data_IF_334979252348
#
_entry.id   IF_334979252348
#
_cell.length_a   1.000
_cell.length_b   1.000
_cell.length_c   1.000
_cell.angle_alpha   90.00
_cell.angle_beta   90.00
_cell.angle_gamma   90.00
#
_symmetry.space_group_name_H-M   'P 1'
#
loop_
_entity.id
_entity.type
_entity.pdbx_description
1 polymer ?
#
# COMPACT_ATOMS: atom_id res chain seq x y z
N UNK A 1 16.84 14.69 -2.36
CA UNK A 1 15.83 13.63 -1.75
C UNK A 1 15.08 12.68 -2.48
N UNK A 2 14.75 11.12 -2.85
CA UNK A 2 14.45 10.94 -3.57
C UNK A 2 13.04 10.38 -2.88
N UNK A 3 11.77 10.83 -3.58
CA UNK A 3 10.82 10.69 -2.38
C UNK A 3 9.57 10.41 -3.75
N UNK A 4 9.55 8.56 -3.46
CA UNK A 4 8.75 8.25 -4.33
C UNK A 4 7.10 7.65 -3.64
N UNK A 5 6.76 8.97 -3.50
CA UNK A 5 5.95 9.10 -2.29
C UNK A 5 5.76 10.47 -1.45
N UNK A 6 6.77 11.23 -1.89
CA UNK A 6 6.70 12.59 -1.36
C UNK A 6 5.41 13.73 -1.64
N UNK A 7 4.26 14.28 -0.85
CA UNK A 7 2.93 14.69 -0.91
C UNK A 7 2.29 13.90 -1.80
N UNK A 8 2.03 12.59 -2.14
CA UNK A 8 0.98 11.46 -1.99
C UNK A 8 0.16 11.35 -1.43
N UNK A 9 -1.30 11.63 -1.10
CA UNK A 9 -2.39 11.35 -0.41
C UNK A 9 -3.10 10.21 -1.03
N UNK A 10 -3.27 9.39 0.05
CA UNK A 10 -4.62 8.27 -0.44
C UNK A 10 -5.81 8.40 0.13
N UNK A 11 -6.68 8.69 -0.07
CA UNK A 11 -8.14 9.29 0.19
C UNK A 11 -8.53 8.04 1.26
N UNK A 12 -9.19 8.57 2.75
CA UNK A 12 -9.56 7.55 3.42
C UNK A 12 -10.98 7.85 3.12
N UNK A 13 -11.52 6.71 2.53
CA UNK A 13 -12.60 6.87 2.08
C UNK A 13 -13.49 5.43 1.36
N UNK A 14 -15.00 5.18 1.47
CA UNK A 14 -15.55 3.26 1.99
C UNK A 14 -14.62 3.05 1.91
N UNK A 15 -14.21 1.71 1.42
CA UNK A 15 -13.52 0.20 2.05
C UNK A 15 -12.09 1.14 2.71
N UNK A 16 -11.35 1.89 2.72
CA UNK A 16 -10.06 2.11 2.97
C UNK A 16 -10.59 2.84 4.67
N UNK A 17 -9.95 2.12 5.59
CA UNK A 17 -9.74 2.60 6.79
C UNK A 17 -8.34 3.46 7.32
N UNK A 18 -6.98 2.91 6.90
CA UNK A 18 -6.08 4.15 6.87
C UNK A 18 -5.00 4.20 6.08
N UNK A 19 -4.79 5.00 5.25
CA UNK A 19 -3.51 4.94 4.67
C UNK A 19 -2.43 5.93 4.91
N UNK A 20 -1.63 5.36 4.43
CA UNK A 20 0.14 6.49 4.75
C UNK A 20 0.95 5.95 3.88
N UNK A 21 1.74 7.25 3.06
CA UNK A 21 2.72 7.17 2.34
C UNK A 21 3.79 8.08 3.17
N UNK A 22 5.12 7.11 3.41
CA UNK A 22 6.38 8.06 4.44
C UNK A 22 7.08 8.85 2.69
N UNK A 23 7.80 9.47 3.09
CA UNK A 23 8.82 10.25 2.09
C UNK A 23 9.79 9.36 1.52
N UNK A 24 10.07 7.78 2.29
CA UNK A 24 10.55 7.05 1.31
C UNK A 24 9.89 5.99 0.71
N UNK A 25 8.77 6.37 0.24
CA UNK A 25 7.72 5.55 -0.38
C UNK A 25 6.43 4.60 0.45
N UNK A 26 7.12 4.05 1.02
CA UNK A 26 6.39 2.93 1.91
C UNK A 26 4.82 3.37 1.63
N UNK A 27 4.10 2.59 1.49
CA UNK A 27 2.74 2.99 1.05
C UNK A 27 2.39 1.69 2.42
N UNK A 28 1.28 1.80 3.05
CA UNK A 28 0.70 0.68 3.74
C UNK A 28 -1.14 2.00 3.78
N UNK A 29 -1.62 0.33 3.80
CA UNK A 29 -3.30 0.65 3.29
C UNK A 29 -3.91 -0.45 4.21
N UNK A 30 -5.16 -0.15 4.91
CA UNK A 30 -5.42 -0.62 5.96
C UNK A 30 -7.36 -1.01 5.40
N UNK A 31 -7.57 -1.87 5.24
CA UNK A 31 -9.52 -2.34 4.88
C UNK A 31 -10.11 -2.03 6.11
N UNK A 32 -11.38 -1.26 5.94
CA UNK A 32 -12.29 -1.18 6.68
C UNK A 32 -13.26 -2.27 7.31
N UNK A 33 -12.99 -2.86 8.78
CA UNK A 33 -14.06 -3.80 9.06
C UNK A 33 -15.24 -4.13 8.97
N UNK A 34 -16.19 -2.56 8.30
CA UNK A 34 -17.44 -2.21 8.48
C UNK A 34 -18.31 -3.46 7.24
N UNK A 35 -19.61 -4.26 7.91
CA UNK A 35 -20.40 -5.03 7.12
C UNK A 35 -20.71 -4.65 5.97
N UNK A 36 -20.37 -3.03 5.67
CA UNK A 36 -20.36 -2.91 4.13
C UNK A 36 -19.35 -2.87 3.01
N UNK A 37 -18.07 -3.58 3.87
CA UNK A 37 -17.00 -3.80 3.49
C UNK A 37 -16.72 -5.23 3.23
N UNK A 38 -15.93 -5.87 3.12
CA UNK A 38 -16.05 -7.83 3.67
C UNK A 38 -15.49 -7.72 5.25
N UNK A 39 -16.02 -7.29 5.96
CA UNK A 39 -16.23 -7.33 7.52
C UNK A 39 -14.66 -7.65 7.72
N UNK A 40 -13.85 -7.46 7.40
CA UNK A 40 -12.32 -8.24 8.03
C UNK A 40 -11.49 -7.05 7.84
N UNK A 41 -10.43 -7.33 9.12
CA UNK A 41 -9.45 -6.56 8.47
C UNK A 41 -8.52 -6.90 7.83
N UNK A 42 -7.79 -6.07 6.76
CA UNK A 42 -6.86 -6.15 5.48
C UNK A 42 -5.71 -5.52 5.93
N UNK A 43 -4.54 -5.75 5.36
CA UNK A 43 -3.46 -4.74 5.40
C UNK A 43 -2.67 -4.94 3.96
N UNK A 44 -2.73 -3.62 3.27
CA UNK A 44 -1.34 -3.88 1.95
C UNK A 44 -0.46 -2.96 2.20
N UNK A 45 0.47 -3.44 2.16
CA UNK A 45 2.38 -3.07 2.27
C UNK A 45 2.59 -3.16 0.66
N UNK A 46 3.23 -1.47 0.31
CA UNK A 46 3.83 -1.51 -1.21
C UNK A 46 5.63 -0.75 -0.73
N UNK A 47 6.38 -1.91 -0.70
CA UNK A 47 7.59 -1.11 -0.39
C UNK A 47 8.39 -0.59 -2.22
N UNK A 48 9.10 0.11 -1.62
CA UNK A 48 9.92 0.45 -3.10
C UNK A 48 11.43 -0.43 -2.91
N UNK A 49 11.96 -0.47 -3.99
CA UNK A 49 13.51 -0.90 -4.01
C UNK A 49 14.29 0.60 -5.19
N UNK A 50 14.80 1.05 -4.82
CA UNK A 50 15.84 2.07 -5.71
C UNK A 50 17.13 1.36 -5.99
N UNK A 51 16.89 1.48 -7.71
CA UNK A 51 18.25 1.08 -8.36
C UNK A 51 18.89 2.43 -8.49
N UNK A 52 19.98 3.05 -8.32
CA UNK A 52 20.68 4.20 -8.83
C UNK A 52 21.53 3.56 -10.00
N UNK A 53 21.69 2.52 -10.23
CA UNK A 53 22.53 1.90 -11.24
C UNK A 53 21.74 2.20 -12.73
N UNK A 54 20.36 1.98 -12.31
CA UNK A 54 19.18 2.19 -13.93
C UNK A 54 18.51 3.49 -13.35
N UNK A 55 18.27 3.46 -12.59
CA UNK A 55 17.73 4.82 -12.24
C UNK A 55 15.90 4.37 -12.04
N UNK A 56 15.71 3.40 -11.93
CA UNK A 56 14.10 2.38 -11.88
C UNK A 56 13.78 2.76 -10.06
N UNK A 57 12.60 2.41 -10.53
CA UNK A 57 12.37 2.02 -8.68
C UNK A 57 11.42 0.88 -8.96
N UNK A 58 11.61 -0.42 -8.21
CA UNK A 58 10.91 -1.04 -8.26
C UNK A 58 9.91 -1.51 -6.79
N UNK A 59 8.55 -1.54 -7.10
CA UNK A 59 7.78 -1.83 -5.65
C UNK A 59 7.38 -3.40 -5.75
N UNK A 60 7.26 -3.54 -4.26
CA UNK A 60 7.35 -4.73 -4.06
C UNK A 60 5.63 -4.69 -3.36
N UNK A 61 4.46 -5.75 -3.55
CA UNK A 61 3.66 -5.43 -2.67
C UNK A 61 3.39 -6.96 -2.01
N UNK A 62 2.71 -6.97 -0.91
CA UNK A 62 2.38 -7.56 0.22
C UNK A 62 0.83 -7.52 0.73
N UNK A 63 0.16 -7.95 0.93
CA UNK A 63 -1.02 -7.81 1.52
C UNK A 63 -1.17 -9.64 2.29
N UNK A 64 -2.21 -8.93 3.22
CA UNK A 64 -2.77 -9.87 4.33
C UNK A 64 -4.07 -9.66 4.62
N UNK A 65 -5.14 -10.62 5.05
CA UNK A 65 -4.47 -11.76 4.32
C UNK A 65 -4.88 -12.49 2.82
N UNK A 66 -3.69 -13.25 2.53
CA UNK A 66 -3.67 -13.34 0.98
C UNK A 66 -4.99 -14.11 0.07
N UNK A 67 -5.92 -14.50 0.78
CA UNK A 67 -7.48 -14.67 0.30
C UNK A 67 -7.45 -13.83 -0.20
N UNK A 68 -7.76 -12.13 0.21
CA UNK A 68 -8.07 -11.04 -0.34
C UNK A 68 -7.63 -10.59 -0.99
N UNK A 69 -6.44 -10.78 -1.35
CA UNK A 69 -4.74 -10.11 -2.45
C UNK A 69 -5.60 -10.49 -3.45
N UNK A 70 -5.14 -9.30 -4.94
CA UNK A 70 -5.03 -9.73 -6.03
C UNK A 70 -3.07 -10.32 -6.04
N UNK A 71 -3.38 -11.51 -7.31
CA UNK A 71 -1.88 -11.77 -6.93
C UNK A 71 -0.49 -11.35 -6.93
N UNK A 72 -0.56 -10.26 -7.62
CA UNK A 72 0.85 -9.14 -7.43
C UNK A 72 0.74 -8.88 -6.03
N UNK A 73 -0.03 -9.24 -5.01
CA UNK A 73 0.17 -9.08 -3.14
C UNK A 73 0.13 -9.75 -2.67
N UNK A 74 -0.17 -11.12 -3.17
CA UNK A 74 -0.61 -12.45 -2.36
C UNK A 74 0.98 -12.80 -2.05
#
# INVERSE_FOLDING_TARGET
>A
TACAGGGATIPVVGKIATATVTDAGLVTVTGSTASTSIGQAVTITVTPTYSTLTGTITWTCVGSPSKYMPATCR
#
